data_IF_128254477985
#
_entry.id   IF_128254477985
#
_cell.length_a   1.000
_cell.length_b   1.000
_cell.length_c   1.000
_cell.angle_alpha   90.00
_cell.angle_beta   90.00
_cell.angle_gamma   90.00
#
_symmetry.space_group_name_H-M   'P 1'
#
loop_
_entity.id
_entity.type
_entity.pdbx_description
1 polymer ?
#
# COMPACT_ATOMS: atom_id res chain seq x y z
N UNK A 1 -8.59 1.98 24.13
CA UNK A 1 -8.39 2.28 23.27
C UNK A 1 -7.21 0.83 22.77
N UNK A 2 -7.19 -0.02 21.58
CA UNK A 2 -6.51 -0.98 21.23
C UNK A 2 -4.95 -0.32 20.56
N UNK A 3 -3.88 -0.28 20.59
CA UNK A 3 -3.19 0.60 20.00
C UNK A 3 -3.24 -0.01 18.44
N UNK A 4 -3.55 0.96 17.50
CA UNK A 4 -3.18 0.66 15.78
C UNK A 4 -2.01 -0.16 15.54
N UNK A 5 -1.87 -1.60 15.11
CA UNK A 5 -0.71 -2.23 15.16
C UNK A 5 0.55 -0.97 13.79
N UNK A 6 1.53 -0.92 13.88
CA UNK A 6 2.21 -0.33 13.00
C UNK A 6 2.18 -0.68 11.44
N UNK A 7 2.62 0.18 10.72
CA UNK A 7 2.83 -0.14 9.56
C UNK A 7 3.53 -1.70 8.98
N UNK A 8 3.34 -2.71 8.49
CA UNK A 8 3.45 -3.66 7.69
C UNK A 8 3.88 -3.88 6.25
N UNK A 9 5.10 -4.12 6.16
CA UNK A 9 5.93 -3.92 4.74
C UNK A 9 6.02 -5.70 4.52
N UNK A 10 5.73 -5.82 3.55
CA UNK A 10 5.81 -7.42 2.77
C UNK A 10 6.20 -7.81 1.39
N UNK A 11 7.52 -7.95 1.37
CA UNK A 11 8.21 -8.16 0.28
C UNK A 11 7.63 -9.15 -0.57
N UNK A 12 6.69 -9.11 -1.59
CA UNK A 12 6.33 -10.19 -2.65
C UNK A 12 6.89 -10.80 -4.00
N UNK A 13 7.86 -9.73 -4.12
CA UNK A 13 8.41 -10.46 -5.38
C UNK A 13 10.05 -9.73 -5.25
N UNK A 14 11.35 -10.42 -5.72
CA UNK A 14 12.49 -9.88 -5.68
C UNK A 14 13.21 -10.61 -7.59
N UNK A 15 13.83 -9.77 -7.85
CA UNK A 15 14.78 -10.07 -8.90
C UNK A 15 15.61 -9.14 -9.39
N UNK A 16 16.49 -9.35 -10.14
CA UNK A 16 17.75 -9.06 -10.32
C UNK A 16 17.77 -7.45 -10.72
N UNK A 17 16.87 -6.98 -10.99
CA UNK A 17 16.34 -5.46 -11.71
C UNK A 17 15.50 -4.82 -10.71
N UNK A 18 14.36 -5.57 -9.72
CA UNK A 18 13.31 -4.87 -9.39
C UNK A 18 13.01 -5.50 -8.22
N UNK A 19 12.47 -4.72 -7.43
CA UNK A 19 12.01 -5.53 -5.59
C UNK A 19 10.59 -4.77 -5.40
N UNK A 20 9.05 -5.84 -5.34
CA UNK A 20 7.87 -5.49 -5.00
C UNK A 20 7.85 -5.28 -3.70
N UNK A 21 7.45 -4.79 -3.13
CA UNK A 21 6.79 -4.67 -2.09
C UNK A 21 5.37 -4.28 -1.62
N UNK A 22 4.43 -4.66 -0.74
CA UNK A 22 3.18 -4.17 -0.64
C UNK A 22 3.43 -3.63 1.50
N UNK A 23 2.96 -2.66 1.08
CA UNK A 23 2.79 -1.78 2.44
C UNK A 23 1.55 -1.71 2.95
N UNK A 24 1.45 -2.36 3.90
CA UNK A 24 -0.38 -2.41 4.44
C UNK A 24 0.38 -1.14 5.93
N UNK A 25 -0.91 -0.42 5.85
CA UNK A 25 -1.35 0.13 7.29
C UNK A 25 -2.92 0.35 8.00
N UNK A 26 -3.11 0.84 9.24
CA UNK A 26 -4.25 1.60 9.63
C UNK A 26 -4.77 2.39 9.51
N UNK A 27 -5.80 3.10 9.04
CA UNK A 27 -6.58 4.22 9.00
C UNK A 27 -7.75 4.45 9.45
N UNK A 28 -8.48 5.49 9.47
CA UNK A 28 -9.86 5.87 10.39
C UNK A 28 -10.63 5.89 8.84
N UNK A 29 -11.98 4.96 8.71
CA UNK A 29 -12.45 4.59 7.83
C UNK A 29 -12.66 6.39 6.62
N UNK A 30 -12.99 7.53 7.93
CA UNK A 30 -13.57 8.74 7.07
C UNK A 30 -12.04 9.14 6.89
N UNK A 31 -10.99 8.86 6.40
CA UNK A 31 -10.07 9.24 5.88
C UNK A 31 -9.32 8.34 4.89
N UNK A 32 -9.86 7.35 4.70
CA UNK A 32 -8.65 6.45 3.91
C UNK A 32 -8.29 6.54 2.72
N UNK A 33 -9.06 7.31 1.56
CA UNK A 33 -8.50 8.26 0.61
C UNK A 33 -7.20 9.55 1.25
N UNK A 34 -7.48 10.00 1.53
CA UNK A 34 -6.89 11.31 2.14
C UNK A 34 -5.38 10.18 2.94
N UNK A 35 -5.16 9.22 3.46
CA UNK A 35 -4.47 8.86 4.51
C UNK A 35 -3.71 7.61 3.06
N UNK A 36 -4.11 7.01 2.42
CA UNK A 36 -3.56 6.45 1.39
C UNK A 36 -2.76 7.34 0.09
N UNK A 37 -3.35 8.44 -0.23
CA UNK A 37 -2.67 9.24 -1.08
C UNK A 37 -1.35 10.20 -0.27
N UNK A 38 -1.71 10.04 1.18
CA UNK A 38 -1.01 10.80 1.94
C UNK A 38 0.74 10.04 2.02
N UNK A 39 0.52 8.73 2.16
CA UNK A 39 1.08 7.81 2.10
C UNK A 39 1.99 7.17 0.71
N UNK A 40 1.62 7.44 -0.05
CA UNK A 40 2.02 7.28 -1.87
C UNK A 40 2.85 8.30 -1.84
N UNK A 41 2.72 9.71 -1.44
CA UNK A 41 3.36 10.88 -1.22
C UNK A 41 4.47 10.29 -0.82
N UNK A 42 4.64 10.06 0.39
CA UNK A 42 5.44 10.25 1.40
C UNK A 42 6.52 9.07 0.97
N UNK A 43 5.89 7.99 0.52
CA UNK A 43 7.09 6.76 0.16
C UNK A 43 7.45 7.05 -1.03
N UNK A 44 6.93 7.43 -1.88
CA UNK A 44 7.74 8.28 -3.47
C UNK A 44 8.58 9.18 -3.13
N UNK A 45 8.21 10.10 -2.26
CA UNK A 45 9.57 11.27 -1.62
C UNK A 45 10.38 10.95 -1.11
N UNK A 46 10.32 9.69 -0.22
CA UNK A 46 11.37 8.70 0.82
C UNK A 46 12.59 8.13 -0.01
N UNK A 47 11.82 7.56 -1.34
CA UNK A 47 12.38 6.41 -2.02
C UNK A 47 13.27 7.37 -3.06
N UNK A 48 12.99 8.32 -3.97
CA UNK A 48 13.34 9.45 -4.12
C UNK A 48 14.79 10.17 -3.90
N UNK A 49 14.27 10.67 -2.33
CA UNK A 49 15.55 10.83 -1.56
C UNK A 49 16.65 10.50 -1.51
N UNK A 50 16.42 9.09 -1.76
CA UNK A 50 17.17 7.62 -1.34
C UNK A 50 18.06 7.44 -3.10
N UNK A 51 17.38 8.17 -3.95
CA UNK A 51 18.24 8.16 -4.91
C UNK A 51 17.19 6.70 -5.84
N UNK A 52 16.41 6.58 -5.20
CA UNK A 52 15.73 4.58 -5.95
C UNK A 52 14.72 5.47 -6.93
N UNK A 53 14.95 4.67 -7.89
CA UNK A 53 13.66 4.86 -9.22
C UNK A 53 12.85 3.68 -8.58
N UNK A 54 11.59 4.30 -7.85
CA UNK A 54 10.58 3.31 -7.66
C UNK A 54 9.24 4.04 -8.58
N UNK A 55 7.79 3.28 -8.58
CA UNK A 55 6.46 3.61 -8.54
C UNK A 55 5.82 2.95 -7.51
N UNK A 56 4.88 3.95 -7.02
CA UNK A 56 3.68 3.67 -5.90
C UNK A 56 2.97 4.11 -6.45
N UNK A 57 1.67 2.89 -6.02
CA UNK A 57 0.64 3.04 -6.25
C UNK A 57 -0.13 2.61 -5.56
N UNK A 58 -1.53 3.06 -5.28
CA UNK A 58 -2.58 2.36 -4.15
C UNK A 58 -3.07 1.17 -5.31
N UNK A 59 -3.31 0.36 -4.48
CA UNK A 59 -3.95 -1.40 -5.03
C UNK A 59 -5.39 -0.60 -5.30
N UNK A 60 -6.04 -0.15 -6.13
CA UNK A 60 -7.75 -0.07 -5.84
C UNK A 60 -7.90 -1.57 -5.84
N UNK A 61 -8.67 -2.22 -4.79
CA UNK A 61 -9.30 -3.01 -4.75
C UNK A 61 -10.88 -2.44 -5.51
N UNK A 62 -11.14 -2.78 -6.57
CA UNK A 62 -12.43 -3.57 -7.20
C UNK A 62 -12.75 -4.50 -6.63
N UNK A 63 -14.11 -4.36 -5.77
CA UNK A 63 -14.75 -5.61 -5.40
C UNK A 63 -14.98 -6.21 -6.56
N UNK A 64 -15.31 -7.92 -6.38
CA UNK A 64 -15.09 -8.52 -7.36
C UNK A 64 -16.39 -8.43 -8.23
N UNK A 65 -16.94 -8.03 -9.85
CA UNK A 65 -17.95 -8.09 -10.42
C UNK A 65 -18.81 -8.57 -9.90
N UNK A 66 -18.58 -10.18 -9.80
CA UNK A 66 -19.37 -10.98 -9.68
C UNK A 66 -19.92 -11.48 -7.59
N UNK A 67 -20.88 -11.21 -7.58
CA UNK A 67 -21.81 -11.93 -6.32
C UNK A 67 -21.10 -13.16 -6.17
N UNK A 68 -20.53 -13.09 -5.20
CA UNK A 68 -20.00 -15.03 -4.67
C UNK A 68 -21.35 -15.82 -4.89
N UNK A 69 -21.20 -16.78 -6.12
CA UNK A 69 -22.51 -17.80 -5.38
C UNK A 69 -22.17 -19.03 -4.32
N UNK A 70 -23.12 -18.84 -3.90
CA UNK A 70 -23.37 -19.24 -2.28
C UNK A 70 -23.33 -20.90 -2.54
N UNK A 71 -22.03 -21.56 -2.61
CA UNK A 71 -21.93 -22.95 -2.02
C UNK A 71 -22.01 -23.71 -0.84
#
# INVERSE_FOLDING_TARGET
MHPEPGAGVLLSAVSDARVTAQVQFWHDTSNGLSVTSAVVAAITTGLAERGWAATVTSETVVPPLVPGDPV
#
